data_IF_191499123827
#
_entry.id   IF_191499123827
#
_cell.length_a   1.000
_cell.length_b   1.000
_cell.length_c   1.000
_cell.angle_alpha   90.00
_cell.angle_beta   90.00
_cell.angle_gamma   90.00
#
_symmetry.space_group_name_H-M   'P 1'
#
loop_
_entity.id
_entity.type
_entity.pdbx_description
1 polymer ?
#
# COMPACT_ATOMS: atom_id res chain seq x y z
N UNK A 1 3.91 13.98 3.97
CA UNK A 1 3.43 14.08 5.05
C UNK A 1 3.31 12.74 5.18
N UNK A 2 2.08 12.12 4.99
CA UNK A 2 1.33 11.08 5.30
C UNK A 2 3.23 9.63 5.03
N UNK A 3 3.89 10.03 3.99
CA UNK A 3 4.81 8.87 3.93
C UNK A 3 6.29 8.75 4.32
N UNK A 4 6.09 10.26 5.03
CA UNK A 4 7.62 10.15 5.74
C UNK A 4 7.47 10.36 7.45
N UNK A 5 6.91 11.52 7.55
CA UNK A 5 6.69 12.38 9.04
C UNK A 5 5.65 11.47 9.96
N UNK A 6 4.37 11.48 9.68
CA UNK A 6 3.78 10.46 10.15
C UNK A 6 3.91 8.83 10.74
N UNK A 7 4.61 8.27 9.72
CA UNK A 7 5.39 6.91 10.13
C UNK A 7 6.34 7.11 10.88
N UNK A 8 7.35 7.84 10.56
CA UNK A 8 8.38 8.47 11.46
C UNK A 8 7.80 8.32 12.97
N UNK A 9 7.46 8.62 13.02
CA UNK A 9 6.59 9.25 14.52
C UNK A 9 6.13 8.02 15.13
N UNK A 10 5.40 7.36 14.55
CA UNK A 10 4.59 6.48 14.36
C UNK A 10 5.56 4.96 14.94
N UNK A 11 6.40 5.16 14.31
CA UNK A 11 7.90 4.10 14.40
C UNK A 11 8.53 4.10 15.78
N UNK A 12 8.57 5.61 16.08
CA UNK A 12 8.89 5.53 17.38
C UNK A 12 8.44 5.39 18.58
N UNK A 13 7.13 5.20 18.37
CA UNK A 13 6.11 4.60 19.60
C UNK A 13 6.59 3.04 19.68
N UNK A 14 7.14 2.20 19.10
CA UNK A 14 7.88 1.04 18.68
C UNK A 14 9.07 1.16 19.98
N UNK A 15 9.40 2.21 19.95
CA UNK A 15 11.15 2.28 20.61
C UNK A 15 10.93 2.59 22.49
N UNK A 16 11.48 1.50 22.83
CA UNK A 16 11.02 1.62 24.27
C UNK A 16 11.95 2.52 25.07
N UNK A 17 11.49 3.32 25.89
CA UNK A 17 12.42 4.29 26.72
C UNK A 17 13.66 3.70 27.42
N UNK A 18 14.72 4.43 26.87
CA UNK A 18 16.29 4.03 27.16
C UNK A 18 17.11 3.25 25.76
N UNK A 19 16.24 3.79 24.80
CA UNK A 19 16.77 2.80 23.63
C UNK A 19 16.51 4.12 22.31
N UNK A 20 17.82 3.91 21.57
CA UNK A 20 17.97 4.93 20.45
C UNK A 20 16.53 4.73 18.85
N UNK A 21 16.15 5.48 18.73
CA UNK A 21 15.17 4.65 17.25
C UNK A 21 16.35 4.01 16.24
N UNK A 22 17.56 4.47 15.74
CA UNK A 22 18.46 3.74 15.21
C UNK A 22 18.71 2.08 15.74
N UNK A 23 18.74 1.88 17.10
CA UNK A 23 18.90 0.85 17.49
C UNK A 23 18.08 -0.44 17.01
N UNK A 24 16.62 -0.06 16.61
CA UNK A 24 15.42 -0.76 15.96
C UNK A 24 15.85 -1.58 14.82
N UNK A 25 16.84 -1.22 14.51
CA UNK A 25 17.32 -1.59 12.75
C UNK A 25 18.92 -2.40 12.93
N UNK A 26 19.49 -2.52 13.71
CA UNK A 26 20.56 -3.06 14.18
C UNK A 26 20.45 -4.61 14.30
N UNK A 27 21.22 -5.53 13.11
CA UNK A 27 20.99 -6.57 12.99
C UNK A 27 19.96 -7.00 12.04
N UNK A 28 19.26 -6.34 11.69
CA UNK A 28 17.78 -6.34 10.66
C UNK A 28 18.43 -6.11 9.31
N UNK A 29 19.78 -5.58 9.07
CA UNK A 29 20.29 -4.75 7.69
C UNK A 29 19.18 -5.51 6.20
N UNK A 30 19.50 -7.03 6.21
CA UNK A 30 18.68 -7.50 5.05
C UNK A 30 17.23 -7.02 5.19
N UNK A 31 16.76 -7.70 6.11
CA UNK A 31 15.22 -7.19 6.30
C UNK A 31 14.83 -5.75 5.78
N UNK A 32 15.49 -4.67 6.51
CA UNK A 32 15.43 -3.24 6.28
C UNK A 32 15.30 -3.23 4.80
N UNK A 33 16.46 -3.81 4.27
CA UNK A 33 16.63 -3.28 2.88
C UNK A 33 15.66 -4.29 2.01
N UNK A 34 15.59 -5.62 2.25
CA UNK A 34 14.17 -5.81 1.73
C UNK A 34 12.10 -5.02 1.73
N UNK A 35 12.37 -4.16 2.83
CA UNK A 35 11.40 -4.04 3.03
C UNK A 35 11.21 -2.19 2.39
N UNK A 36 12.57 -1.80 2.28
CA UNK A 36 12.43 -0.90 2.08
C UNK A 36 12.82 -0.76 0.14
N UNK A 37 12.96 -1.94 -0.48
CA UNK A 37 12.86 -2.01 -1.69
C UNK A 37 11.61 -2.59 -1.99
N UNK A 38 10.73 -3.59 -1.68
CA UNK A 38 9.13 -3.61 -1.19
C UNK A 38 8.45 -2.29 -1.66
N UNK A 39 8.46 -1.43 -0.64
CA UNK A 39 8.24 -0.02 -0.68
C UNK A 39 8.89 0.90 -1.74
N UNK A 40 9.39 0.74 -2.18
CA UNK A 40 9.88 1.55 -3.68
C UNK A 40 9.05 0.68 -4.65
N UNK A 41 8.53 -0.27 -5.00
CA UNK A 41 7.69 -0.86 -5.84
C UNK A 41 6.52 -0.38 -5.12
N UNK A 42 6.28 -0.58 -4.28
CA UNK A 42 4.39 0.11 -3.82
C UNK A 42 4.75 1.31 -4.08
N UNK A 43 5.72 2.36 -4.18
CA UNK A 43 5.85 3.73 -4.97
C UNK A 43 5.18 3.87 -6.37
N UNK A 44 5.67 2.74 -7.20
CA UNK A 44 5.22 2.78 -8.78
C UNK A 44 3.93 2.21 -8.49
N UNK A 45 3.76 1.66 -7.82
CA UNK A 45 2.04 0.95 -7.62
C UNK A 45 1.20 2.02 -7.60
N UNK A 46 1.45 2.85 -6.50
CA UNK A 46 0.89 4.16 -6.21
C UNK A 46 1.00 5.65 -7.60
N UNK A 47 1.35 5.33 -8.32
CA UNK A 47 1.76 6.16 -9.71
C UNK A 47 0.91 5.11 -10.85
N UNK A 48 0.93 4.01 -11.16
CA UNK A 48 0.02 3.47 -11.81
C UNK A 48 -1.46 3.48 -11.35
N UNK A 49 -1.25 3.39 -10.29
CA UNK A 49 -2.77 3.33 -9.74
C UNK A 49 -3.52 4.42 -9.99
N UNK A 50 -2.90 6.05 -9.56
CA UNK A 50 -3.53 7.22 -10.77
C UNK A 50 -3.94 7.44 -11.81
N UNK A 51 -3.04 6.41 -12.71
CA UNK A 51 -3.29 5.97 -14.46
C UNK A 51 -4.44 5.69 -14.07
N UNK A 52 -4.41 4.11 -13.64
CA UNK A 52 -5.94 3.46 -13.68
C UNK A 52 -6.87 4.23 -13.74
N UNK A 53 -7.39 5.16 -12.71
CA UNK A 53 -8.53 5.79 -12.80
C UNK A 53 -8.26 6.88 -13.78
N UNK A 54 -7.35 7.03 -14.06
CA UNK A 54 -7.46 8.18 -15.73
C UNK A 54 -8.18 6.99 -16.56
N UNK A 55 -8.24 6.18 -17.42
CA UNK A 55 -8.44 5.06 -18.12
C UNK A 55 -10.06 4.07 -17.79
N UNK A 56 -10.19 4.08 -16.43
CA UNK A 56 -11.49 3.37 -16.09
C UNK A 56 -12.40 4.30 -15.29
N UNK A 57 -11.89 5.41 -14.72
CA UNK A 57 -12.99 6.24 -13.86
C UNK A 57 -12.46 5.55 -12.23
N UNK A 58 -12.69 6.22 -11.10
CA UNK A 58 -12.50 6.11 -9.73
C UNK A 58 -13.12 4.93 -9.67
N UNK A 59 -14.35 4.18 -9.78
CA UNK A 59 -14.68 3.77 -9.09
C UNK A 59 -14.46 2.21 -9.69
N UNK A 60 -14.29 2.20 -10.81
CA UNK A 60 -13.68 0.73 -11.35
C UNK A 60 -12.07 0.76 -11.78
N UNK A 61 -11.50 1.49 -11.52
CA UNK A 61 -10.29 1.47 -11.48
C UNK A 61 -9.52 1.50 -10.22
N UNK A 62 -10.47 2.01 -8.88
CA UNK A 62 -10.10 1.52 -7.24
C UNK A 62 -10.29 0.29 -7.49
N UNK A 63 -11.64 -0.49 -7.62
CA UNK A 63 -12.02 -1.68 -7.46
C UNK A 63 -11.03 -2.76 -7.56
N UNK A 64 -10.67 -2.48 -9.35
CA UNK A 64 -9.92 -3.21 -9.49
C UNK A 64 -8.49 -3.88 -8.72
N UNK A 65 -7.65 -2.62 -8.95
CA UNK A 65 -6.34 -2.40 -8.29
C UNK A 65 -6.20 -2.93 -6.95
N UNK A 66 -7.16 -2.20 -5.87
CA UNK A 66 -6.87 -2.32 -4.37
C UNK A 66 -7.69 -4.10 -4.54
N UNK A 67 -8.70 -4.66 -4.87
CA UNK A 67 -9.05 -5.96 -4.90
C UNK A 67 -7.42 -7.11 -5.26
N UNK A 68 -7.03 -6.66 -6.38
CA UNK A 68 -5.81 -7.18 -6.56
C UNK A 68 -4.43 -7.33 -5.53
N UNK A 69 -5.08 -6.12 -5.26
CA UNK A 69 -3.53 -6.00 -4.17
C UNK A 69 -3.72 -6.23 -2.73
N UNK A 70 -5.03 -6.89 -2.54
CA UNK A 70 -5.94 -7.17 -1.79
C UNK A 70 -5.07 -9.22 -1.76
N UNK A 71 -5.75 -9.56 -2.57
CA UNK A 71 -5.56 -11.23 -3.12
C UNK A 71 -4.20 -11.40 -3.41
N UNK A 72 -3.15 -10.46 -4.55
CA UNK A 72 -2.14 -10.96 -4.29
C UNK A 72 -1.01 -10.37 -3.13
N UNK A 73 -1.64 -9.46 -2.55
CA UNK A 73 -0.53 -9.29 -1.46
C UNK A 73 -0.21 -10.15 -0.31
N UNK A 74 -2.05 -10.50 0.32
CA UNK A 74 -2.08 -11.66 1.24
C UNK A 74 -1.07 -12.75 0.80
N UNK A 75 -0.85 -13.03 -0.56
CA UNK A 75 -0.08 -14.33 -0.61
C UNK A 75 1.27 -14.17 -1.43
N UNK A 76 1.39 -12.75 -2.04
CA UNK A 76 3.04 -12.63 -2.04
C UNK A 76 4.08 -12.67 -1.05
N UNK A 77 3.39 -12.16 0.39
CA UNK A 77 4.35 -12.13 1.39
C UNK A 77 4.86 -13.21 1.79
N UNK A 78 3.66 -14.72 2.40
CA UNK A 78 4.53 -15.51 3.06
C UNK A 78 5.01 -16.62 1.89
N UNK A 79 5.07 -15.98 0.57
CA UNK A 79 5.51 -17.08 -0.38
C UNK A 79 6.77 -16.77 -0.31
N UNK A 80 7.26 -15.42 -0.61
CA UNK A 80 8.78 -14.70 -0.84
C UNK A 80 9.23 -15.15 0.25
N UNK A 81 8.92 -15.11 1.59
CA UNK A 81 9.45 -15.59 2.80
C UNK A 81 9.62 -16.52 3.00
N UNK A 82 8.85 -17.88 2.64
CA UNK A 82 9.81 -19.15 2.46
C UNK A 82 10.35 -19.22 1.70
N UNK A 83 10.78 -18.75 0.75
CA UNK A 83 11.83 -19.11 -0.28
C UNK A 83 13.37 -18.35 0.24
N UNK A 84 13.22 -17.00 0.69
CA UNK A 84 13.94 -16.75 1.31
C UNK A 84 14.63 -17.14 2.62
N UNK A 85 13.74 -17.70 3.38
CA UNK A 85 13.89 -17.91 4.67
C UNK A 85 12.69 -19.40 4.88
N UNK A 86 12.99 -20.57 4.01
CA UNK A 86 12.28 -22.19 4.31
C UNK A 86 12.24 -22.06 5.83
N UNK A 87 13.30 -21.73 6.46
CA UNK A 87 13.09 -22.61 7.98
C UNK A 87 11.95 -21.75 8.99
N UNK A 88 10.96 -20.59 8.44
CA UNK A 88 10.68 -20.38 8.99
C UNK A 88 8.68 -20.70 8.72
N UNK A 89 8.85 -21.76 7.80
CA UNK A 89 7.60 -22.38 7.37
C UNK A 89 6.40 -20.95 6.66
N UNK A 90 6.84 -20.03 6.46
CA UNK A 90 6.29 -19.17 6.26
C UNK A 90 4.59 -19.55 5.46
N UNK A 91 4.57 -20.06 4.36
CA UNK A 91 3.79 -21.12 3.85
C UNK A 91 2.02 -21.65 4.45
N UNK A 92 2.58 -22.19 5.95
CA UNK A 92 1.70 -22.25 6.97
C UNK A 92 0.79 -21.58 7.16
N UNK A 93 0.94 -20.06 7.31
CA UNK A 93 0.10 -19.21 7.26
C UNK A 93 -0.81 -19.35 5.97
N UNK A 94 -0.73 -19.49 5.30
CA UNK A 94 -1.53 -19.70 3.72
C UNK A 94 -2.62 -20.98 4.06
N UNK A 95 -3.46 -20.94 5.22
CA UNK A 95 -4.70 -21.55 6.09
C UNK A 95 -5.60 -22.14 4.10
N UNK A 96 -6.24 -22.73 4.59
CA UNK A 96 -7.51 -23.23 3.52
C UNK A 96 -8.38 -21.66 3.58
N UNK A 97 -8.93 -21.41 4.83
CA UNK A 97 -9.55 -20.34 5.01
C UNK A 97 -9.07 -18.52 4.40
N UNK A 98 -7.36 -18.77 4.30
CA UNK A 98 -7.31 -17.73 3.82
C UNK A 98 -7.19 -17.78 2.44
N UNK A 99 -6.87 -18.96 1.53
CA UNK A 99 -6.93 -18.71 0.23
C UNK A 99 -8.39 -19.38 -0.22
N UNK A 100 -9.14 -19.82 0.37
CA UNK A 100 -10.78 -19.10 -0.27
C UNK A 100 -11.00 -18.28 0.10
N UNK A 101 -10.73 -17.06 1.29
CA UNK A 101 -10.54 -15.56 1.33
C UNK A 101 -10.26 -14.95 -0.26
N UNK A 102 -9.00 -15.40 -0.50
CA UNK A 102 -8.42 -14.55 -1.59
C UNK A 102 -9.07 -15.53 -3.00
N UNK A 103 -9.49 -16.30 -3.11
CA UNK A 103 -10.47 -16.72 -4.51
C UNK A 103 -11.49 -16.00 -4.40
N UNK A 104 -12.45 -16.03 -3.51
CA UNK A 104 -13.58 -15.15 -3.48
C UNK A 104 -13.02 -13.57 -3.58
N UNK A 105 -12.07 -13.25 -3.22
CA UNK A 105 -11.79 -11.40 -3.41
C UNK A 105 -11.45 -11.52 -5.28
N UNK A 106 -10.39 -12.75 -5.31
CA UNK A 106 -10.39 -12.37 -7.07
C UNK A 106 -11.46 -12.38 -7.81
N UNK A 107 -12.39 -13.54 -7.88
CA UNK A 107 -13.55 -13.85 -8.53
C UNK A 107 -14.79 -12.48 -8.19
N UNK A 108 -14.50 -11.87 -7.11
CA UNK A 108 -15.02 -10.27 -6.87
C UNK A 108 -14.53 -9.65 -8.19
N UNK A 109 -13.58 -9.38 -8.29
CA UNK A 109 -12.50 -8.46 -8.84
C UNK A 109 -13.06 -8.73 -11.07
N UNK A 110 -12.84 -10.08 -10.89
CA UNK A 110 -13.35 -10.60 -12.26
C UNK A 110 -15.06 -10.07 -12.37
N UNK A 111 -15.99 -10.50 -11.53
CA UNK A 111 -17.23 -9.90 -11.74
C UNK A 111 -17.40 -8.32 -11.69
N UNK A 112 -16.30 -7.36 -11.05
CA UNK A 112 -16.10 -6.36 -11.11
C UNK A 112 -15.74 -5.65 -12.52
N UNK A 113 -14.80 -6.65 -13.10
CA UNK A 113 -14.16 -6.32 -14.42
C UNK A 113 -15.00 -7.04 -15.57
N UNK A 114 -16.27 -8.18 -15.65
CA UNK A 114 -17.18 -8.07 -16.90
C UNK A 114 -18.24 -6.88 -16.77
N UNK A 115 -18.58 -6.60 -15.24
CA UNK A 115 -19.66 -5.46 -15.28
C UNK A 115 -19.25 -4.17 -15.71
N UNK A 116 -17.83 -3.75 -15.43
CA UNK A 116 -17.24 -2.58 -16.29
C UNK A 116 -16.98 -2.97 -17.39
N UNK A 117 -16.49 -4.25 -18.43
CA UNK A 117 -16.63 -4.14 -19.24
C UNK A 117 -17.75 -4.06 -20.30
N UNK A 118 -19.27 -4.65 -19.51
CA UNK A 118 -20.36 -4.20 -20.34
C UNK A 118 -21.32 -3.33 -20.56
N UNK A 119 -20.95 -2.03 -18.94
CA UNK A 119 -21.39 -1.00 -19.12
C UNK A 119 -20.02 -0.09 -20.01
N UNK A 120 -18.89 -0.26 -20.44
CA UNK A 120 -18.09 0.24 -21.42
C UNK A 120 -18.84 -0.11 -23.00
N UNK A 121 -19.26 -1.13 -22.98
CA UNK A 121 -19.71 -1.66 -24.39
C UNK A 121 -21.39 -1.35 -24.74
N UNK A 122 -22.20 -0.49 -23.70
CA UNK A 122 -23.50 -0.01 -23.74
C UNK A 122 -23.30 1.86 -23.55
N UNK A 123 -22.82 2.19 -23.70
CA UNK A 123 -22.16 3.33 -23.82
C UNK A 123 -21.76 3.74 -24.95
N UNK A 124 -22.46 5.19 -25.76
CA UNK A 124 -21.59 5.69 -26.87
C UNK A 124 -20.19 5.99 -26.71
N UNK A 125 -19.57 6.48 -27.59
CA UNK A 125 -18.17 7.39 -27.84
C UNK A 125 -18.30 8.80 -26.71
N UNK A 126 -19.38 9.29 -26.98
CA UNK A 126 -19.60 10.56 -26.21
C UNK A 126 -20.00 10.57 -25.10
N UNK A 127 -20.54 9.73 -24.64
CA UNK A 127 -20.91 8.96 -22.87
C UNK A 127 -19.87 8.79 -22.40
N UNK A 128 -19.14 8.15 -22.91
CA UNK A 128 -17.56 7.72 -22.62
C UNK A 128 -16.65 8.95 -22.19
N UNK A 129 -16.40 9.54 -23.29
CA UNK A 129 -15.35 10.64 -23.06
C UNK A 129 -16.04 11.68 -21.80
N UNK A 130 -17.67 11.67 -21.76
CA UNK A 130 -17.96 12.79 -20.63
C UNK A 130 -17.68 12.24 -19.36
N UNK A 131 -17.70 11.30 -19.27
CA UNK A 131 -17.50 10.10 -17.71
C UNK A 131 -16.46 10.21 -17.84
N UNK A 132 -15.13 10.12 -18.33
CA UNK A 132 -13.91 9.83 -18.08
C UNK A 132 -13.12 9.85 -19.53
N UNK A 133 -12.68 11.28 -19.53
CA UNK A 133 -12.08 11.84 -21.13
C UNK A 133 -10.83 11.42 -21.45
N UNK A 134 -10.38 10.24 -20.99
CA UNK A 134 -9.26 9.05 -21.61
C UNK A 134 -9.66 7.99 -21.44
N UNK A 135 -11.09 7.47 -21.40
CA UNK A 135 -11.48 6.28 -21.12
C UNK A 135 -10.78 5.22 -22.16
N UNK A 136 -10.49 3.96 -21.84
CA UNK A 136 -9.69 2.83 -22.56
C UNK A 136 -9.78 1.68 -21.46
N UNK A 137 -10.57 1.39 -21.79
CA UNK A 137 -10.88 -0.16 -20.74
C UNK A 137 -9.85 -1.23 -20.92
N UNK A 138 -9.66 -1.32 -21.96
CA UNK A 138 -8.38 -2.71 -22.02
C UNK A 138 -6.83 -2.60 -21.62
N UNK A 139 -6.36 -0.58 -22.19
CA UNK A 139 -5.63 -0.23 -21.35
C UNK A 139 -5.33 0.23 -19.56
N UNK A 140 -6.23 0.60 -19.41
CA UNK A 140 -7.22 0.61 -18.23
C UNK A 140 -6.81 -0.63 -17.28
N UNK A 141 -7.54 -1.69 -17.55
CA UNK A 141 -7.63 -2.82 -17.33
C UNK A 141 -6.77 -3.36 -16.71
N UNK A 142 -5.27 -3.10 -17.62
CA UNK A 142 -3.80 -3.70 -17.56
C UNK A 142 -3.00 -3.22 -16.47
N UNK A 143 -3.42 -1.80 -16.90
CA UNK A 143 -2.72 -0.52 -15.78
C UNK A 143 -3.25 -0.69 -14.11
N UNK A 144 -4.83 -1.40 -14.16
CA UNK A 144 -5.23 -1.49 -12.25
C UNK A 144 -4.67 -2.54 -12.39
N UNK A 145 -4.38 -3.59 -13.02
CA UNK A 145 -4.02 -4.90 -12.35
C UNK A 145 -2.32 -5.15 -11.91
N UNK A 146 -1.77 -4.11 -13.40
CA UNK A 146 -0.34 -3.44 -12.47
C UNK A 146 0.02 -3.10 -11.23
N UNK A 147 -0.75 -2.07 -11.35
CA UNK A 147 -1.10 -1.19 -9.89
C UNK A 147 -1.61 -2.09 -8.45
N UNK A 148 -2.24 -2.94 -8.88
CA UNK A 148 -2.52 -3.76 -7.63
C UNK A 148 -1.59 -4.63 -7.60
N UNK A 149 -0.94 -5.45 -8.34
CA UNK A 149 0.26 -6.30 -8.01
C UNK A 149 1.38 -5.30 -7.38
N UNK A 150 1.77 -4.27 -7.84
CA UNK A 150 2.69 -3.54 -7.08
C UNK A 150 2.32 -2.66 -6.01
N UNK A 151 1.20 -2.86 -5.92
CA UNK A 151 0.64 -2.08 -4.55
C UNK A 151 0.15 -3.22 -3.50
N UNK A 152 0.32 -4.55 -4.13
CA UNK A 152 0.84 -5.68 -2.81
C UNK A 152 2.10 -6.23 -2.36
N UNK A 153 2.87 -5.36 -3.08
CA UNK A 153 4.27 -5.08 -2.38
C UNK A 153 4.47 -4.43 -1.29
N UNK A 154 3.65 -3.93 -0.91
CA UNK A 154 3.43 -3.10 0.83
C UNK A 154 3.42 -4.15 1.79
N UNK A 155 2.33 -5.13 1.70
CA UNK A 155 2.18 -6.20 2.64
C UNK A 155 3.62 -7.00 2.46
N UNK A 156 4.21 -7.31 1.58
CA UNK A 156 5.38 -8.06 1.26
C UNK A 156 6.36 -7.43 2.46
N UNK A 157 6.67 -5.94 1.74
CA UNK A 157 7.43 -4.90 2.57
C UNK A 157 7.16 -5.36 4.34
N UNK A 158 5.92 -5.38 4.58
CA UNK A 158 5.31 -5.52 6.04
C UNK A 158 5.92 -7.01 6.57
N UNK A 159 5.61 -7.71 5.53
CA UNK A 159 6.28 -8.89 5.92
C UNK A 159 7.42 -9.45 6.02
N UNK A 160 8.58 -8.34 5.42
CA UNK A 160 10.05 -9.03 5.74
C UNK A 160 10.62 -7.92 6.75
N UNK A 161 9.39 -7.09 7.20
CA UNK A 161 10.23 -6.11 8.28
C UNK A 161 9.11 -6.27 9.54
N UNK A 162 8.15 -7.58 9.61
CA UNK A 162 7.38 -7.87 10.69
C UNK A 162 8.67 -7.69 11.95
N UNK A 163 9.99 -8.49 12.09
CA UNK A 163 10.94 -8.69 13.29
C UNK A 163 11.63 -7.60 13.68
N UNK A 164 11.38 -6.36 12.94
CA UNK A 164 11.63 -4.82 13.08
C UNK A 164 11.15 -3.81 14.64
N UNK A 165 11.84 -4.78 15.62
CA UNK A 165 11.02 -4.58 16.98
C UNK A 165 12.01 -4.78 17.85
N UNK A 166 11.51 -4.36 18.91
CA UNK A 166 12.67 -4.79 20.39
C UNK A 166 12.13 -5.75 21.10
N UNK A 167 11.16 -6.98 20.22
CA UNK A 167 10.59 -8.17 21.07
C UNK A 167 9.63 -8.19 22.00
N UNK A 168 9.94 -8.56 22.71
CA UNK A 168 8.49 -7.74 24.33
C UNK A 168 8.34 -6.84 24.78
N UNK A 169 9.79 -6.06 24.54
CA UNK A 169 9.74 -4.60 25.07
C UNK A 169 8.96 -3.85 24.05
N UNK A 170 8.60 -3.90 22.93
CA UNK A 170 7.69 -3.32 21.93
C UNK A 170 5.83 -3.95 22.49
N UNK A 171 5.51 -3.22 22.77
CA UNK A 171 3.54 -3.34 22.89
C UNK A 171 3.44 -3.99 21.48
N UNK A 172 2.68 -5.15 21.60
CA UNK A 172 2.38 -5.61 20.21
C UNK A 172 1.59 -4.58 19.28
N UNK A 173 0.71 -3.98 19.36
CA UNK A 173 0.39 -2.49 18.90
C UNK A 173 0.88 -2.21 18.43
N UNK A 174 2.08 -2.11 18.33
CA UNK A 174 3.00 -0.94 17.83
C UNK A 174 4.08 -1.95 17.19
N UNK A 175 4.50 -3.42 16.91
CA UNK A 175 5.38 -3.82 16.56
C UNK A 175 5.51 -3.44 14.72
N UNK A 176 4.33 -3.64 14.24
CA UNK A 176 4.61 -2.98 12.92
C UNK A 176 4.76 -1.78 11.89
N UNK A 177 4.82 -1.12 13.14
CA UNK A 177 5.05 0.68 12.84
C UNK A 177 6.10 0.78 12.05
N UNK A 178 7.28 0.19 12.47
CA UNK A 178 8.92 0.40 11.76
C UNK A 178 9.05 -0.33 10.66
N UNK A 179 8.33 -1.51 10.44
CA UNK A 179 8.46 -1.89 8.83
C UNK A 179 7.38 -0.70 8.20
N UNK A 180 6.39 -0.40 8.31
CA UNK A 180 5.08 0.36 7.74
C UNK A 180 6.19 2.03 7.68
N UNK A 181 6.92 2.74 8.49
CA UNK A 181 7.74 3.48 8.16
C UNK A 181 8.89 3.26 7.01
N UNK A 182 9.42 2.25 7.26
CA UNK A 182 10.15 1.56 6.32
C UNK A 182 9.40 1.59 4.63
N UNK A 183 8.63 0.79 4.67
CA UNK A 183 7.85 0.75 3.49
C UNK A 183 7.48 2.03 2.59
N UNK A 184 6.54 2.83 3.87
CA UNK A 184 6.67 4.21 2.95
C UNK A 184 7.67 5.02 2.65
N UNK A 185 8.84 4.87 2.98
CA UNK A 185 10.08 5.74 2.91
C UNK A 185 10.46 5.21 1.82
N UNK A 186 10.60 3.63 1.62
CA UNK A 186 10.68 3.19 -0.14
C UNK A 186 9.85 4.29 -1.03
N UNK A 187 8.47 3.88 -0.15
CA UNK A 187 7.40 5.00 -1.47
C UNK A 187 7.71 6.00 -1.63
N UNK A 188 8.03 6.80 -0.97
CA UNK A 188 8.40 8.47 -0.71
C UNK A 188 9.56 8.66 -1.41
N UNK A 189 10.52 7.60 -1.58
CA UNK A 189 11.92 7.67 -2.55
C UNK A 189 11.95 7.81 -4.15
N UNK A 190 10.49 6.53 -4.62
CA UNK A 190 10.30 6.81 -5.87
C UNK A 190 9.11 8.18 -6.43
N UNK A 191 8.02 8.01 -5.51
CA UNK A 191 7.59 9.91 -5.68
C UNK A 191 7.84 10.81 -6.21
N UNK A 192 8.95 11.15 -4.88
CA UNK A 192 9.65 12.21 -4.52
C UNK A 192 10.96 12.30 -5.93
N UNK A 193 11.11 11.21 -6.63
CA UNK A 193 11.83 11.25 -7.83
C UNK A 193 11.24 11.61 -8.79
N UNK A 194 9.77 10.92 -9.11
CA UNK A 194 9.01 10.60 -10.09
C UNK A 194 8.41 12.28 -10.53
N UNK A 195 8.28 13.17 -8.83
CA UNK A 195 7.68 14.14 -8.74
C UNK A 195 8.39 15.20 -9.22
N UNK A 196 10.31 15.01 -8.99
CA UNK A 196 11.06 16.10 -9.45
C UNK A 196 11.62 15.66 -10.78
N UNK A 197 11.21 14.84 -11.03
CA UNK A 197 11.03 14.38 -12.79
C UNK A 197 10.46 15.43 -13.51
N UNK A 198 9.02 15.23 -12.86
CA UNK A 198 8.09 16.39 -13.71
C UNK A 198 8.00 17.57 -13.21
N UNK A 199 8.31 17.92 -12.51
CA UNK A 199 8.30 19.19 -11.83
C UNK A 199 9.66 19.61 -12.86
N UNK A 200 10.67 19.52 -13.15
CA UNK A 200 11.75 19.59 -13.88
C UNK A 200 10.98 20.19 -15.38
N UNK A 201 10.59 18.98 -15.59
CA UNK A 201 10.24 18.60 -17.10
C UNK A 201 9.46 19.57 -17.28
N UNK A 202 8.38 19.85 -16.38
CA UNK A 202 7.09 21.03 -17.21
C UNK A 202 7.33 22.59 -16.51
N UNK A 203 8.96 22.49 -16.01
CA UNK A 203 8.58 23.86 -15.73
C UNK A 203 7.84 24.32 -14.32
N UNK A 204 7.64 23.60 -13.51
CA UNK A 204 6.37 23.94 -12.44
C UNK A 204 6.79 24.45 -10.80
N UNK A 205 7.53 23.91 -10.66
CA UNK A 205 9.05 24.53 -9.56
C UNK A 205 8.11 26.11 -9.11
N UNK A 206 8.22 26.78 -9.62
CA UNK A 206 7.11 28.31 -9.44
C UNK A 206 5.64 27.96 -8.91
N UNK A 207 5.11 26.87 -9.42
CA UNK A 207 3.51 26.75 -8.72
C UNK A 207 3.34 26.53 -7.12
N UNK A 208 4.73 25.74 -6.58
CA UNK A 208 4.97 25.85 -5.28
C UNK A 208 5.27 27.45 -4.44
N UNK A 209 5.81 28.41 -5.28
CA UNK A 209 5.86 29.49 -4.40
C UNK A 209 4.40 30.54 -4.35
N UNK A 210 3.53 30.47 -5.00
CA UNK A 210 2.02 30.90 -5.33
C UNK A 210 1.31 31.16 -3.59
N UNK A 211 2.05 32.20 -2.84
CA UNK A 211 1.52 32.68 -1.70
C UNK A 211 0.22 32.21 -1.62
N UNK A 212 -0.64 32.85 -1.99
CA UNK A 212 -2.42 32.69 -2.39
C UNK A 212 -3.00 31.45 -1.79
N UNK A 213 -2.34 30.69 -2.01
CA UNK A 213 -3.11 29.28 -1.76
C UNK A 213 -2.34 28.21 -0.85
N UNK A 214 -1.19 28.56 -0.41
CA UNK A 214 -0.25 27.93 0.03
C UNK A 214 -0.67 27.49 1.48
N UNK A 215 -1.21 28.15 2.12
CA UNK A 215 -1.75 27.92 3.86
C UNK A 215 -2.92 26.85 3.82
N UNK A 216 -3.60 27.11 2.70
CA UNK A 216 -4.84 25.90 2.39
C UNK A 216 -4.39 24.84 1.75
N UNK A 217 -3.42 24.28 0.94
CA UNK A 217 -2.94 23.68 0.20
C UNK A 217 -2.01 22.63 1.39
N UNK A 218 -1.23 23.48 2.54
CA UNK A 218 -0.39 22.48 3.17
C UNK A 218 -1.30 22.01 4.36
N UNK A 219 -2.52 22.71 4.73
CA UNK A 219 -3.37 22.32 5.81
C UNK A 219 -3.74 21.04 5.54
N UNK A 220 -4.83 21.11 3.97
CA UNK A 220 -5.41 19.86 3.31
C UNK A 220 -4.75 18.82 3.06
N UNK A 221 -3.37 19.17 2.49
CA UNK A 221 -2.54 18.06 2.75
C UNK A 221 -2.17 17.47 3.45
N UNK A 222 -1.79 18.06 4.86
CA UNK A 222 -1.61 17.61 5.85
C UNK A 222 -2.58 16.72 6.69
N UNK A 223 -4.30 17.15 6.45
CA UNK A 223 -5.23 17.22 6.62
C UNK A 223 -5.39 15.12 6.04
N UNK A 224 -5.06 15.43 4.73
CA UNK A 224 -5.24 14.28 3.82
C UNK A 224 -4.45 12.84 4.22
N UNK A 225 -3.13 13.53 4.51
CA UNK A 225 -1.88 12.58 4.89
C UNK A 225 -2.41 12.12 6.42
N UNK A 226 -2.76 12.89 7.03
CA UNK A 226 -3.24 12.13 8.55
C UNK A 226 -4.39 11.39 8.48
N UNK A 227 -5.04 11.76 7.58
CA UNK A 227 -6.47 10.87 7.45
C UNK A 227 -5.65 9.14 6.72
N UNK A 228 -5.17 9.43 5.37
CA UNK A 228 -4.64 8.52 4.53
C UNK A 228 -3.70 7.54 5.91
N UNK A 229 -2.98 8.11 6.38
CA UNK A 229 -1.61 7.36 7.37
C UNK A 229 -2.59 6.60 8.28
N UNK A 230 -3.57 6.99 9.00
CA UNK A 230 -4.50 6.80 10.16
C UNK A 230 -4.65 5.18 9.75
N UNK A 231 -5.39 4.68 8.52
CA UNK A 231 -5.58 3.18 8.32
C UNK A 231 -4.58 2.06 8.55
N UNK A 232 -3.22 2.31 8.21
CA UNK A 232 -1.85 1.76 8.84
C UNK A 232 -1.47 1.91 10.03
N UNK A 233 -2.10 3.06 10.68
CA UNK A 233 -1.82 2.93 12.13
C UNK A 233 -2.77 2.43 12.97
N UNK A 234 -4.27 2.60 12.73
CA UNK A 234 -5.01 1.33 13.32
C UNK A 234 -4.68 -0.27 12.25
N UNK A 235 -4.16 -0.30 11.33
CA UNK A 235 -3.63 -1.96 10.82
C UNK A 235 -3.17 -2.10 12.39
N UNK A 236 -1.84 -1.46 12.52
CA UNK A 236 -0.79 -1.85 13.41
C UNK A 236 -1.80 -2.34 14.82
N UNK A 237 -1.93 -1.36 15.28
CA UNK A 237 -3.67 -1.53 16.46
C UNK A 237 -4.04 -2.96 16.18
N UNK A 238 -5.08 -3.05 15.36
CA UNK A 238 -5.87 -3.77 15.14
C UNK A 238 -5.07 -5.27 15.03
N UNK A 239 -3.32 -5.53 14.55
CA UNK A 239 -2.88 -6.72 14.74
C UNK A 239 -2.27 -6.95 16.28
N UNK A 240 -2.31 -6.18 16.82
CA UNK A 240 -1.87 -6.09 18.34
C UNK A 240 -2.94 -6.84 19.14
N UNK A 241 -4.22 -6.73 18.62
CA UNK A 241 -5.81 -7.65 18.99
C UNK A 241 -5.62 -8.84 18.48
N UNK A 242 -5.26 -9.06 17.57
CA UNK A 242 -5.39 -10.57 16.80
C UNK A 242 -4.18 -11.25 17.24
N UNK A 243 -3.45 -11.35 17.99
CA UNK A 243 -2.50 -12.17 18.25
C UNK A 243 -2.80 -13.57 18.37
N UNK A 244 -3.63 -13.88 18.63
CA UNK A 244 -4.35 -15.33 18.94
C UNK A 244 -4.65 -16.03 18.01
N UNK A 245 -4.94 -15.22 16.91
CA UNK A 245 -5.23 -15.83 15.63
C UNK A 245 -4.37 -15.13 14.21
N UNK A 246 -3.85 -16.13 14.04
CA UNK A 246 -2.92 -16.56 12.64
C UNK A 246 -3.19 -15.64 11.78
N UNK A 247 -5.04 -16.63 11.25
CA UNK A 247 -5.44 -16.59 10.13
C UNK A 247 -5.88 -15.21 9.90
N UNK A 248 -6.47 -14.65 11.28
CA UNK A 248 -7.14 -13.05 10.87
C UNK A 248 -5.92 -12.06 11.04
N UNK A 249 -4.46 -12.09 11.60
CA UNK A 249 -3.08 -11.98 11.47
C UNK A 249 -2.89 -11.51 9.70
N UNK A 250 -3.03 -13.15 8.90
CA UNK A 250 -2.84 -12.99 7.67
C UNK A 250 -3.59 -12.66 7.12
N UNK A 251 -5.16 -12.20 7.13
CA UNK A 251 -5.89 -11.66 6.42
C UNK A 251 -6.30 -10.38 6.87
N UNK A 252 -5.65 -10.07 7.71
CA UNK A 252 -5.73 -8.25 8.42
C UNK A 252 -5.81 -7.12 6.87
N UNK A 253 -4.11 -7.40 6.37
CA UNK A 253 -4.10 -6.61 5.62
C UNK A 253 -5.51 -5.95 4.12
N UNK A 254 -5.87 -7.89 3.88
CA UNK A 254 -6.85 -8.14 2.85
C UNK A 254 -8.22 -7.12 3.52
N UNK A 255 -8.24 -7.73 4.78
CA UNK A 255 -9.12 -6.78 5.58
C UNK A 255 -9.27 -5.21 4.99
N UNK A 256 -8.34 -4.90 5.27
CA UNK A 256 -7.94 -3.36 5.79
C UNK A 256 -8.29 -2.62 3.87
N UNK A 257 -7.96 -3.35 3.11
CA UNK A 257 -7.45 -3.09 1.31
C UNK A 257 -9.37 -3.24 1.08
N UNK A 258 -10.24 -4.20 1.47
CA UNK A 258 -11.30 -4.37 1.41
C UNK A 258 -12.71 -3.33 1.55
N UNK A 259 -12.06 -2.72 2.88
CA UNK A 259 -12.85 -1.38 3.33
C UNK A 259 -12.32 0.21 2.94
N UNK A 260 -11.44 -0.41 2.06
CA UNK A 260 -10.94 1.24 1.41
C UNK A 260 -11.93 1.21 -0.20
#
# INVERSE_FOLDING_TARGET
FAWLILPFFGAMLAVPSGHSFFELFDGYGFNVAMTMLFGVLWGVGGLTFGLSMRYLGVALGQSIALGTCAGLGTIMGPVLLNIFFPEMDALSSLTFSVILGVVVTLLGIAIIGVAGSMKAASLSEEEKKAAVKDFNFPKGLAIALLAGFMSGCFNVGLAFGDDIHFGSFTPDMYKTLPATFLVTLGGFITNAIYCFYQNTKNHTWGDYQKQEVWGNNLLFCALAGALWYSQFFGLSLGKGFLTESPTLMTLSFCILMALN
#
